data_IF_092170433450
#
_entry.id   IF_092170433450
#
_cell.length_a   1.000
_cell.length_b   1.000
_cell.length_c   1.000
_cell.angle_alpha   90.00
_cell.angle_beta   90.00
_cell.angle_gamma   90.00
#
_symmetry.space_group_name_H-M   'P 1'
#
loop_
_entity.id
_entity.type
_entity.pdbx_description
1 polymer ?
#
# COMPACT_ATOMS: atom_id res chain seq x y z
N UNK A 1 26.90 -45.32 34.20
CA UNK A 1 26.39 -45.50 32.86
C UNK A 1 25.46 -44.17 32.79
N UNK A 2 25.91 -42.98 33.06
CA UNK A 2 24.61 -41.98 33.13
C UNK A 2 24.60 -40.39 31.83
N UNK A 3 25.08 -41.10 30.56
CA UNK A 3 25.50 -39.95 29.31
C UNK A 3 24.10 -40.28 29.00
N UNK A 4 23.32 -41.02 28.70
CA UNK A 4 21.89 -41.16 27.94
C UNK A 4 20.70 -40.08 28.34
N UNK A 5 20.52 -40.00 29.80
CA UNK A 5 19.15 -38.90 29.89
C UNK A 5 19.44 -37.71 29.11
N UNK A 6 20.77 -37.26 29.14
CA UNK A 6 20.96 -35.46 29.21
C UNK A 6 20.38 -35.27 28.04
N UNK A 7 20.77 -36.55 26.56
CA UNK A 7 20.95 -36.23 25.05
C UNK A 7 19.29 -36.27 24.92
N UNK A 8 18.44 -36.75 25.71
CA UNK A 8 17.10 -36.59 25.63
C UNK A 8 16.43 -35.66 25.80
N UNK A 9 16.83 -34.69 26.82
CA UNK A 9 16.47 -33.24 27.10
C UNK A 9 16.15 -32.03 26.42
N UNK A 10 17.63 -32.94 25.97
CA UNK A 10 17.74 -31.17 24.43
C UNK A 10 17.26 -31.14 23.62
N UNK A 11 17.38 -33.00 23.18
CA UNK A 11 16.17 -33.32 21.75
C UNK A 11 14.93 -32.80 21.43
N UNK A 12 14.34 -32.91 23.11
CA UNK A 12 12.88 -32.25 23.38
C UNK A 12 12.87 -30.81 23.44
N UNK A 13 13.63 -30.45 24.17
CA UNK A 13 13.41 -28.41 23.58
C UNK A 13 13.70 -28.18 22.50
N UNK A 14 14.55 -28.31 21.58
CA UNK A 14 14.82 -27.96 20.61
C UNK A 14 13.64 -27.80 19.37
N UNK A 15 12.88 -29.72 19.69
CA UNK A 15 11.37 -30.07 19.31
C UNK A 15 10.55 -29.30 19.62
N UNK A 16 10.18 -28.72 20.88
CA UNK A 16 9.54 -28.01 20.97
C UNK A 16 9.63 -26.32 20.56
N UNK A 17 10.62 -25.75 20.03
CA UNK A 17 11.03 -24.73 19.49
C UNK A 17 10.81 -24.57 18.31
N UNK A 18 11.05 -25.45 17.39
CA UNK A 18 10.42 -25.09 16.27
C UNK A 18 9.28 -25.45 16.13
N UNK A 19 8.14 -25.80 16.99
CA UNK A 19 6.74 -26.26 16.21
C UNK A 19 6.25 -25.10 16.96
N UNK A 20 7.11 -24.23 18.23
CA UNK A 20 6.96 -22.97 18.62
C UNK A 20 6.60 -21.67 17.27
N UNK A 21 7.86 -21.78 16.35
CA UNK A 21 8.10 -20.99 15.34
C UNK A 21 7.05 -21.22 14.51
N UNK A 22 6.57 -22.11 14.22
CA UNK A 22 5.50 -22.29 13.18
C UNK A 22 3.63 -22.26 13.34
N UNK A 23 3.54 -21.73 14.64
CA UNK A 23 2.49 -21.77 14.68
C UNK A 23 1.36 -20.29 14.39
N UNK A 24 2.12 -19.56 13.43
CA UNK A 24 1.27 -18.40 12.95
C UNK A 24 1.82 -18.50 11.42
N UNK A 25 1.36 -18.16 10.74
CA UNK A 25 1.64 -18.18 9.16
C UNK A 25 1.43 -16.89 8.73
N UNK A 26 2.58 -16.14 9.05
CA UNK A 26 2.73 -14.81 8.64
C UNK A 26 2.69 -14.93 6.78
N UNK A 27 0.67 -14.33 6.76
CA UNK A 27 0.85 -13.89 5.37
C UNK A 27 1.57 -13.07 4.64
N UNK A 28 2.32 -13.53 3.81
CA UNK A 28 3.48 -12.65 3.09
C UNK A 28 2.45 -11.65 2.03
N UNK A 29 2.68 -10.43 2.60
CA UNK A 29 1.89 -9.36 2.00
C UNK A 29 2.96 -8.81 1.27
N UNK A 30 2.27 -7.31 1.22
CA UNK A 30 3.23 -6.05 0.48
C UNK A 30 3.68 -4.88 1.50
N UNK A 31 4.41 -4.18 2.05
CA UNK A 31 4.54 -3.49 2.43
C UNK A 31 5.13 -2.16 1.31
N UNK A 32 4.29 -1.19 1.50
CA UNK A 32 4.90 0.07 1.32
C UNK A 32 4.77 1.02 2.19
N UNK A 33 6.07 1.72 1.95
CA UNK A 33 6.37 3.04 2.55
C UNK A 33 6.59 3.95 1.84
N UNK A 34 6.29 5.13 2.20
CA UNK A 34 6.00 6.52 1.43
C UNK A 34 5.96 8.16 1.98
N UNK A 35 6.10 8.93 1.02
CA UNK A 35 5.27 10.18 0.87
C UNK A 35 4.74 10.60 -0.08
N UNK A 36 3.22 10.86 0.07
CA UNK A 36 2.18 11.44 -1.26
C UNK A 36 1.70 12.88 -0.22
N UNK A 37 2.12 13.81 -1.32
CA UNK A 37 2.21 15.18 -0.96
C UNK A 37 2.27 16.13 0.86
N UNK A 38 4.19 15.45 0.12
CA UNK A 38 4.86 15.77 1.51
C UNK A 38 4.11 14.98 2.89
N UNK A 39 3.34 13.79 3.11
CA UNK A 39 2.52 13.33 3.97
C UNK A 39 3.36 12.02 3.74
N UNK A 40 3.55 11.43 5.10
CA UNK A 40 4.04 9.89 5.51
C UNK A 40 2.75 9.21 5.23
N UNK A 41 2.86 8.17 4.28
CA UNK A 41 1.81 6.84 4.14
C UNK A 41 2.71 5.60 4.26
N UNK A 42 2.23 5.12 4.80
CA UNK A 42 2.43 3.20 5.11
C UNK A 42 1.31 2.75 4.51
N UNK A 43 1.41 1.83 3.84
CA UNK A 43 0.45 0.81 3.90
C UNK A 43 1.03 -1.08 3.47
N UNK A 44 0.12 -1.43 4.69
CA UNK A 44 0.69 -2.89 4.61
C UNK A 44 -0.81 -3.78 3.55
N UNK A 45 -0.46 -4.55 2.27
CA UNK A 45 -1.53 -4.75 1.88
C UNK A 45 -1.43 -6.69 2.28
N UNK A 46 -2.48 -7.49 2.24
CA UNK A 46 -2.55 -8.61 2.63
C UNK A 46 -2.02 -9.60 1.43
N UNK A 47 -1.84 -10.49 1.91
CA UNK A 47 -1.82 -11.35 0.30
C UNK A 47 -2.47 -11.80 -0.39
N UNK A 48 -3.80 -11.72 0.17
CA UNK A 48 -4.93 -11.97 -1.10
C UNK A 48 -5.12 -10.58 -2.00
N UNK A 49 -4.31 -9.77 -1.64
CA UNK A 49 -4.70 -8.24 -2.30
C UNK A 49 -6.04 -7.94 -2.63
N UNK A 50 -7.22 -8.11 -1.10
CA UNK A 50 -8.10 -7.46 -0.98
C UNK A 50 -8.62 -6.59 -0.06
N UNK A 51 -7.52 -6.78 0.79
CA UNK A 51 -7.36 -5.66 2.11
C UNK A 51 -6.09 -5.20 2.55
N UNK A 52 -6.01 -4.21 2.93
CA UNK A 52 -4.97 -3.29 3.30
C UNK A 52 -5.16 -2.27 4.83
N UNK A 53 -4.04 -2.58 5.33
CA UNK A 53 -3.60 -1.50 6.48
C UNK A 53 -3.20 -0.16 6.42
N UNK A 54 -3.85 0.91 6.21
CA UNK A 54 -3.37 1.96 5.86
C UNK A 54 -2.59 3.21 7.38
N UNK A 55 -1.46 3.73 7.02
CA UNK A 55 -1.38 4.89 7.92
C UNK A 55 -0.86 6.12 7.31
N UNK A 56 -1.19 7.37 7.74
CA UNK A 56 -1.64 8.45 7.18
C UNK A 56 -1.50 9.39 8.23
N UNK A 57 -0.14 10.08 8.40
CA UNK A 57 -0.25 11.00 9.64
C UNK A 57 -0.37 10.41 11.01
N UNK A 58 -0.40 9.27 11.60
CA UNK A 58 -0.50 8.20 12.53
C UNK A 58 -1.96 7.97 12.99
N UNK A 59 -3.11 8.55 11.74
CA UNK A 59 -3.83 7.63 11.93
C UNK A 59 -4.10 6.43 11.04
N UNK A 60 -4.61 5.21 11.42
CA UNK A 60 -4.63 3.77 10.82
C UNK A 60 -6.12 3.37 10.28
N UNK A 61 -5.94 2.80 9.30
CA UNK A 61 -7.38 2.40 8.44
C UNK A 61 -7.02 1.28 8.04
N UNK A 62 -8.52 0.21 8.35
CA UNK A 62 -8.28 -0.69 7.33
C UNK A 62 -8.94 -0.21 5.85
N UNK A 63 -8.45 -1.01 4.64
CA UNK A 63 -8.92 -0.22 3.81
C UNK A 63 -9.71 -2.40 3.05
N UNK A 64 -11.05 -2.17 2.95
CA UNK A 64 -11.16 -3.73 1.97
C UNK A 64 -11.57 -2.93 0.10
N UNK A 65 -10.52 -3.49 -0.19
CA UNK A 65 -10.33 -2.74 -1.63
C UNK A 65 -11.20 -3.52 -2.52
N UNK A 66 -12.06 -4.65 -2.64
CA UNK A 66 -12.82 -4.81 -3.20
C UNK A 66 -14.34 -4.40 -3.17
N UNK A 67 -15.23 -4.39 -2.29
CA UNK A 67 -16.51 -3.44 -1.82
C UNK A 67 -15.81 -2.02 -1.79
N UNK A 68 -14.70 -1.63 -1.89
CA UNK A 68 -14.14 -0.01 -1.40
C UNK A 68 -14.78 -0.02 -0.54
N UNK A 69 -14.71 -0.48 0.75
CA UNK A 69 -15.08 0.38 2.30
C UNK A 69 -13.44 0.96 3.01
N UNK A 70 -14.38 1.59 3.60
CA UNK A 70 -13.09 2.37 4.65
C UNK A 70 -13.06 2.10 6.19
N UNK A 71 -12.55 1.56 6.90
CA UNK A 71 -12.66 1.50 8.62
C UNK A 71 -11.64 2.58 9.03
N UNK A 72 -11.73 3.22 9.87
CA UNK A 72 -11.08 4.29 11.11
C UNK A 72 -10.71 2.85 12.24
N UNK A 73 -8.95 2.61 12.29
CA UNK A 73 -9.14 1.79 13.25
C UNK A 73 -8.68 2.78 15.02
N UNK A 74 -9.73 2.78 15.59
CA UNK A 74 -9.75 3.24 17.05
C UNK A 74 -8.32 2.90 17.65
N UNK A 75 -7.90 3.39 19.01
CA UNK A 75 -7.01 2.87 20.17
C UNK A 75 -8.31 1.46 20.54
N UNK A 76 -6.90 0.48 20.65
CA UNK A 76 -7.69 -0.76 21.56
C UNK A 76 -8.33 -1.88 19.77
N UNK A 77 -8.30 -1.44 18.86
CA UNK A 77 -8.51 -2.09 17.89
C UNK A 77 -10.01 -1.76 17.29
N UNK A 78 -10.84 -1.16 17.87
CA UNK A 78 -12.11 -1.20 17.34
C UNK A 78 -12.16 -0.78 16.24
N UNK A 79 -13.41 -0.74 15.04
CA UNK A 79 -13.32 -0.21 13.88
C UNK A 79 -14.86 0.33 13.64
N UNK A 80 -14.21 2.21 13.23
CA UNK A 80 -15.17 3.19 12.61
C UNK A 80 -15.76 2.87 11.32
N UNK A 81 -16.81 2.67 10.75
CA UNK A 81 -16.72 3.03 9.36
C UNK A 81 -16.58 4.20 8.97
N UNK A 82 -16.01 4.80 7.68
CA UNK A 82 -15.78 5.74 7.27
C UNK A 82 -16.62 6.26 6.17
N UNK A 83 -17.40 7.21 6.07
CA UNK A 83 -17.80 7.67 4.43
C UNK A 83 -17.41 7.90 3.82
N UNK A 84 -17.14 7.20 2.46
CA UNK A 84 -17.03 8.33 1.54
C UNK A 84 -17.49 8.90 1.02
N UNK A 85 -16.55 10.08 0.29
CA UNK A 85 -17.35 11.25 -0.32
C UNK A 85 -17.75 10.89 -1.86
N UNK A 86 -18.59 11.07 -2.56
CA UNK A 86 -19.02 10.50 -3.92
C UNK A 86 -17.60 11.00 -5.05
N UNK A 87 -16.93 12.25 -4.55
CA UNK A 87 -16.15 12.90 -5.51
C UNK A 87 -15.08 12.85 -4.34
N UNK A 88 -13.63 13.01 -4.75
CA UNK A 88 -12.56 13.45 -4.14
C UNK A 88 -11.79 14.58 -5.13
N UNK A 89 -12.76 15.12 -5.90
CA UNK A 89 -12.67 16.22 -7.16
C UNK A 89 -11.17 15.93 -8.42
N UNK A 90 -11.17 14.35 -8.05
CA UNK A 90 -9.73 14.63 -8.70
C UNK A 90 -10.07 13.55 -10.43
N UNK A 91 -9.51 13.60 -11.14
CA UNK A 91 -9.66 13.01 -12.67
C UNK A 91 -8.76 12.79 -13.02
N UNK A 92 -9.48 11.04 -13.81
CA UNK A 92 -8.45 10.29 -14.97
C UNK A 92 -8.62 10.42 -15.84
N UNK A 93 -9.38 11.23 -16.79
CA UNK A 93 -9.31 11.69 -17.66
C UNK A 93 -8.74 13.08 -17.98
N UNK A 94 -8.52 13.35 -19.86
CA UNK A 94 -7.48 14.27 -20.31
C UNK A 94 -6.29 14.16 -20.00
N UNK A 95 -5.11 13.07 -18.94
CA UNK A 95 -3.98 12.84 -19.35
C UNK A 95 -3.41 11.73 -20.30
N UNK A 96 -2.10 12.17 -20.77
CA UNK A 96 -1.01 11.25 -21.16
C UNK A 96 -0.17 10.90 -20.74
N UNK A 97 0.49 9.61 -20.60
CA UNK A 97 1.88 9.55 -19.46
C UNK A 97 2.45 8.79 -20.50
N UNK A 98 3.55 9.10 -21.22
CA UNK A 98 4.19 8.83 -22.02
C UNK A 98 5.95 8.27 -21.64
N UNK A 99 6.02 7.45 -22.34
CA UNK A 99 7.45 6.92 -21.92
C UNK A 99 8.65 7.73 -22.93
N UNK A 100 9.49 8.11 -22.06
CA UNK A 100 10.12 9.07 -22.81
C UNK A 100 12.00 7.95 -22.70
N UNK A 101 12.46 7.51 -21.86
CA UNK A 101 13.80 7.28 -21.61
C UNK A 101 13.93 5.95 -20.16
N UNK A 102 15.11 5.05 -20.45
CA UNK A 102 15.25 4.48 -19.39
C UNK A 102 15.33 6.09 -18.00
N UNK A 103 14.66 5.39 -17.10
CA UNK A 103 15.23 6.25 -15.32
C UNK A 103 16.50 5.75 -14.77
N UNK A 104 16.57 6.50 -13.33
CA UNK A 104 18.07 5.76 -12.53
C UNK A 104 17.33 4.86 -11.32
N UNK A 105 17.77 4.08 -10.53
CA UNK A 105 17.33 3.31 -9.91
C UNK A 105 16.76 4.41 -8.48
N UNK A 106 15.06 3.61 -8.17
CA UNK A 106 14.34 4.39 -7.00
C UNK A 106 14.17 3.17 -6.02
N UNK A 107 14.41 3.76 -4.82
CA UNK A 107 14.21 2.45 -3.71
C UNK A 107 14.79 1.05 -4.11
N UNK A 108 15.98 1.39 -4.69
CA UNK A 108 16.31 -0.33 -5.25
C UNK A 108 15.96 -1.01 -6.50
N UNK A 109 14.95 -0.08 -7.20
CA UNK A 109 14.20 -0.31 -8.51
C UNK A 109 14.83 0.28 -9.30
N UNK A 110 14.97 -0.33 -11.23
CA UNK A 110 15.34 0.25 -12.19
C UNK A 110 13.49 0.83 -12.55
N UNK A 111 13.71 2.05 -12.94
CA UNK A 111 12.66 3.26 -13.43
C UNK A 111 12.82 2.85 -14.92
N UNK A 112 11.46 3.91 -15.45
CA UNK A 112 11.67 4.43 -16.70
C UNK A 112 10.94 5.55 -16.33
N UNK A 113 11.49 6.66 -17.29
CA UNK A 113 11.27 8.17 -17.27
C UNK A 113 10.00 8.29 -18.48
N UNK A 114 9.07 8.77 -17.55
CA UNK A 114 7.47 9.24 -18.03
C UNK A 114 7.64 10.50 -17.76
N UNK A 115 6.75 11.09 -18.30
CA UNK A 115 6.43 12.81 -18.49
C UNK A 115 4.69 12.38 -18.85
N UNK A 116 4.01 12.82 -17.90
CA UNK A 116 2.53 12.90 -17.46
C UNK A 116 2.01 14.51 -17.95
N UNK A 117 1.30 14.29 -19.04
CA UNK A 117 0.67 15.51 -20.20
C UNK A 117 -0.95 15.67 -20.03
N UNK A 118 -1.41 17.12 -19.93
CA UNK A 118 -2.71 17.42 -20.46
C UNK A 118 -2.60 18.23 -21.35
N UNK A 119 -2.99 17.78 -22.72
CA UNK A 119 -2.99 18.53 -23.75
C UNK A 119 -1.65 18.42 -24.21
N UNK A 120 -1.11 20.20 -24.15
CA UNK A 120 0.48 20.05 -24.56
C UNK A 120 1.05 20.42 -23.19
N UNK A 121 0.64 20.65 -22.19
CA UNK A 121 1.17 20.56 -21.05
C UNK A 121 2.10 19.89 -20.61
N UNK A 122 3.33 19.71 -19.78
CA UNK A 122 3.55 18.61 -18.97
C UNK A 122 3.21 18.94 -17.38
N UNK A 123 2.57 17.96 -16.73
CA UNK A 123 2.16 18.17 -15.36
C UNK A 123 2.80 17.23 -14.23
N UNK A 124 3.55 16.50 -14.77
CA UNK A 124 4.55 15.34 -13.61
C UNK A 124 5.57 15.12 -14.61
N UNK A 125 6.56 14.52 -14.19
CA UNK A 125 7.49 13.66 -14.11
C UNK A 125 7.29 12.20 -13.33
N UNK A 126 7.05 10.83 -14.04
CA UNK A 126 6.78 10.01 -13.55
C UNK A 126 8.15 8.58 -13.52
N UNK A 127 8.75 8.70 -12.48
CA UNK A 127 9.59 7.38 -12.51
C UNK A 127 9.05 6.30 -12.17
N UNK A 128 9.02 5.34 -13.26
CA UNK A 128 7.96 4.43 -12.52
C UNK A 128 8.75 2.89 -12.83
N UNK A 129 8.42 1.69 -12.24
CA UNK A 129 8.57 0.07 -12.57
C UNK A 129 7.66 -0.57 -13.39
N UNK A 130 7.50 -0.88 -14.03
CA UNK A 130 6.79 -1.34 -15.35
C UNK A 130 6.29 -2.84 -14.80
N UNK A 131 7.36 -3.81 -14.44
CA UNK A 131 7.20 -5.34 -14.37
C UNK A 131 6.16 -5.11 -12.98
N UNK A 132 6.30 -4.37 -12.06
CA UNK A 132 5.70 -3.86 -10.93
C UNK A 132 3.68 -4.04 -11.25
N UNK A 133 3.15 -3.82 -12.31
CA UNK A 133 2.13 -2.94 -12.51
C UNK A 133 1.12 -3.40 -11.52
N UNK A 134 0.92 -4.90 -12.27
CA UNK A 134 0.22 -5.97 -11.93
C UNK A 134 0.07 -5.91 -10.05
N UNK A 135 0.97 -6.20 -9.76
CA UNK A 135 1.43 -6.75 -8.36
C UNK A 135 0.84 -5.48 -7.47
N UNK A 136 0.95 -4.34 -7.66
CA UNK A 136 0.82 -3.10 -6.79
C UNK A 136 -0.24 -2.27 -7.42
N UNK A 137 -1.46 -3.08 -8.45
CA UNK A 137 -2.20 -2.29 -9.01
C UNK A 137 -3.72 -2.29 -7.07
N UNK A 138 -3.73 -3.48 -6.47
CA UNK A 138 -4.40 -3.12 -5.23
C UNK A 138 -3.78 -1.98 -4.08
N UNK A 139 -2.50 -1.81 -4.17
CA UNK A 139 -1.79 -0.65 -3.74
C UNK A 139 -2.22 0.83 -4.03
N UNK A 140 -2.64 1.25 -5.51
CA UNK A 140 -3.53 1.91 -5.90
C UNK A 140 -4.75 2.33 -5.85
N UNK A 141 -5.55 1.23 -5.70
CA UNK A 141 -6.89 1.32 -5.24
C UNK A 141 -6.99 1.62 -3.56
N UNK A 142 -6.02 0.82 -2.51
CA UNK A 142 -5.51 1.77 -1.45
C UNK A 142 -5.19 3.14 -1.64
N UNK A 143 -4.37 3.72 -1.89
CA UNK A 143 -4.30 5.13 -1.91
C UNK A 143 -5.68 5.78 -2.34
N UNK A 144 -6.22 5.47 -3.54
CA UNK A 144 -7.37 6.17 -4.16
C UNK A 144 -8.06 5.86 -2.84
N UNK A 145 -8.41 5.21 -2.28
CA UNK A 145 -9.64 5.18 -0.75
C UNK A 145 -9.15 6.12 0.07
N UNK A 146 -7.66 6.11 0.38
CA UNK A 146 -7.54 6.96 1.36
C UNK A 146 -7.42 8.78 0.74
N UNK A 147 -6.86 8.81 -0.38
CA UNK A 147 -7.17 10.52 -1.17
C UNK A 147 -8.63 10.71 -0.75
N UNK A 148 -9.61 9.71 -1.19
CA UNK A 148 -11.00 9.85 -0.40
C UNK A 148 -11.07 10.02 0.78
N UNK A 149 -10.94 9.73 2.10
CA UNK A 149 -11.25 9.95 3.47
C UNK A 149 -9.66 11.30 3.98
N UNK A 150 -8.77 10.69 3.33
CA UNK A 150 -8.00 12.19 4.19
C UNK A 150 -7.67 13.01 3.11
N UNK A 151 -7.77 14.62 4.01
CA UNK A 151 -8.07 15.61 3.37
C UNK A 151 -6.40 15.93 2.89
N UNK A 152 -5.34 15.12 3.88
CA UNK A 152 -4.11 15.70 3.62
C UNK A 152 -3.35 14.87 2.43
N UNK A 153 -4.26 13.74 1.77
CA UNK A 153 -3.88 13.62 0.78
C UNK A 153 -4.36 13.42 -0.63
N UNK A 154 -5.42 14.55 -0.41
CA UNK A 154 -6.36 14.61 -1.48
C UNK A 154 -5.41 15.23 -2.68
N UNK A 155 -5.76 14.82 -3.95
CA UNK A 155 -5.09 15.62 -5.12
C UNK A 155 -5.51 17.04 -5.44
N UNK A 156 -4.00 17.79 -5.18
CA UNK A 156 -3.82 19.27 -5.56
C UNK A 156 -3.88 19.68 -6.92
N UNK A 157 -5.13 21.14 -7.15
CA UNK A 157 -5.07 21.47 -8.10
C UNK A 157 -3.75 21.79 -8.11
N UNK A 158 -3.09 21.76 -9.48
CA UNK A 158 -1.05 22.21 -10.24
C UNK A 158 -1.67 23.05 -11.38
N UNK A 159 -2.41 24.32 -11.55
CA UNK A 159 -2.70 25.20 -12.18
C UNK A 159 -3.15 24.72 -13.49
N UNK A 160 -3.11 24.56 -14.51
CA UNK A 160 -3.86 24.38 -16.18
C UNK A 160 -3.79 22.92 -15.73
N UNK A 161 -2.95 22.02 -15.40
CA UNK A 161 -2.78 20.74 -15.24
C UNK A 161 -4.06 19.87 -13.98
N UNK A 162 -4.82 20.54 -13.50
CA UNK A 162 -6.15 20.40 -12.56
C UNK A 162 -5.51 19.18 -11.55
N UNK A 163 -6.26 18.30 -11.29
CA UNK A 163 -6.60 17.39 -10.13
C UNK A 163 -6.29 16.17 -10.28
N UNK A 164 -5.04 15.64 -10.98
CA UNK A 164 -4.71 14.18 -11.11
C UNK A 164 -5.05 13.16 -9.95
N UNK A 165 -5.88 12.27 -10.11
CA UNK A 165 -5.69 11.26 -9.17
C UNK A 165 -4.68 10.05 -9.04
N UNK A 166 -4.25 9.88 -7.96
CA UNK A 166 -3.18 8.63 -7.90
C UNK A 166 -2.88 7.74 -9.23
N UNK A 167 -3.90 6.99 -9.46
CA UNK A 167 -3.75 6.05 -10.41
C UNK A 167 -3.38 6.28 -12.03
N UNK A 168 -3.52 7.79 -12.17
CA UNK A 168 -2.84 8.50 -12.90
C UNK A 168 -1.52 8.16 -13.48
N UNK A 169 -1.16 8.77 -12.35
CA UNK A 169 0.98 8.38 -12.50
C UNK A 169 0.90 6.71 -12.65
N UNK A 170 0.01 5.82 -11.97
CA UNK A 170 0.36 4.32 -11.91
C UNK A 170 -0.02 3.88 -13.64
N UNK A 171 -0.51 4.49 -14.28
CA UNK A 171 -1.05 3.86 -15.69
C UNK A 171 0.62 2.89 -16.12
N UNK A 172 1.47 3.42 -16.31
CA UNK A 172 2.52 2.30 -16.79
C UNK A 172 3.42 2.11 -15.81
N UNK A 173 2.97 1.27 -14.95
CA UNK A 173 3.45 0.59 -13.72
C UNK A 173 3.30 1.29 -11.93
N UNK A 174 4.16 0.89 -10.98
CA UNK A 174 4.31 1.33 -10.33
C UNK A 174 4.70 2.51 -10.20
N UNK A 175 4.43 3.90 -9.41
CA UNK A 175 5.05 5.05 -9.28
C UNK A 175 6.29 5.08 -8.77
N UNK A 176 7.59 4.56 -8.82
CA UNK A 176 8.72 5.33 -7.81
C UNK A 176 8.81 6.61 -7.34
N UNK A 177 8.60 7.62 -8.19
CA UNK A 177 8.26 8.87 -8.11
C UNK A 177 7.63 9.95 -8.93
N UNK A 178 7.06 10.75 -8.08
CA UNK A 178 6.13 11.71 -9.06
C UNK A 178 6.11 13.12 -8.94
N UNK A 179 6.34 14.02 -9.92
CA UNK A 179 6.72 15.29 -9.64
C UNK A 179 8.32 15.46 -10.12
N UNK A 180 8.44 16.93 -9.62
CA UNK A 180 10.00 17.24 -9.85
C UNK A 180 10.68 16.45 -8.76
N UNK A 181 12.12 16.80 -8.74
CA UNK A 181 13.19 16.70 -8.00
C UNK A 181 12.73 16.92 -6.70
N UNK A 182 13.02 18.41 -6.27
CA UNK A 182 12.74 19.05 -5.60
C UNK A 182 11.29 19.66 -4.97
N UNK A 183 10.73 19.00 -5.48
CA UNK A 183 9.02 19.03 -5.17
C UNK A 183 8.00 17.85 -5.60
N UNK A 184 8.31 16.65 -5.03
CA UNK A 184 7.68 15.53 -5.50
C UNK A 184 6.41 15.19 -5.15
N UNK A 185 5.33 15.19 -6.22
CA UNK A 185 4.14 14.79 -5.44
C UNK A 185 4.26 12.95 -4.29
N UNK A 186 4.71 12.00 -5.39
CA UNK A 186 4.80 10.97 -4.75
C UNK A 186 6.21 10.57 -4.52
N UNK A 187 6.60 9.40 -2.96
CA UNK A 187 8.65 9.09 -3.82
C UNK A 187 7.76 8.02 -2.80
N UNK A 188 8.36 6.58 -3.16
CA UNK A 188 8.27 5.25 -2.50
C UNK A 188 9.72 5.75 -1.83
N UNK A 189 9.66 5.07 -0.64
CA UNK A 189 11.05 5.02 0.27
C UNK A 189 11.07 3.79 0.48
N UNK A 190 10.04 2.77 0.86
CA UNK A 190 10.61 1.47 0.63
C UNK A 190 9.14 0.76 -0.14
N UNK A 191 9.81 -0.37 -0.57
CA UNK A 191 8.85 -1.13 -1.44
C UNK A 191 9.13 -2.99 -0.24
N UNK A 192 8.52 -3.36 -0.24
CA UNK A 192 8.78 -5.06 0.16
C UNK A 192 7.94 -6.20 -0.26
N UNK A 193 7.95 -6.92 -1.32
CA UNK A 193 7.55 -8.42 -1.33
C UNK A 193 7.90 -9.44 0.23
N UNK A 194 6.76 -10.17 0.57
CA UNK A 194 7.25 -10.90 1.13
C UNK A 194 6.94 -10.11 2.61
N UNK A 195 6.39 -9.43 3.12
CA UNK A 195 6.14 -8.73 4.07
C UNK A 195 5.04 -9.44 5.18
N UNK A 196 5.89 -9.89 6.25
CA UNK A 196 4.69 -10.41 7.46
C UNK A 196 3.39 -9.30 8.07
N UNK A 197 2.58 -9.82 7.24
CA UNK A 197 1.01 -8.49 7.31
C UNK A 197 0.30 -9.20 8.12
N UNK A 198 -0.31 -8.72 9.42
CA UNK A 198 -1.60 -9.03 10.38
C UNK A 198 -2.80 -7.76 9.74
N UNK A 199 -3.40 -8.38 9.18
CA UNK A 199 -4.68 -7.56 8.57
C UNK A 199 -5.73 -8.17 9.47
N UNK A 200 -6.53 -7.46 10.52
CA UNK A 200 -7.78 -7.86 11.11
C UNK A 200 -8.92 -8.81 10.53
N UNK A 201 -9.16 -9.93 10.93
CA UNK A 201 -10.13 -10.77 10.08
C UNK A 201 -11.48 -9.95 10.09
N UNK A 202 -11.90 -9.58 9.05
CA UNK A 202 -13.29 -9.33 9.41
C UNK A 202 -14.31 -10.77 9.99
N UNK A 203 -14.76 -10.36 11.23
CA UNK A 203 -15.69 -11.51 12.31
C UNK A 203 -17.03 -11.21 11.65
N UNK A 204 -17.40 -12.13 10.79
CA UNK A 204 -18.55 -12.36 10.49
C UNK A 204 -19.03 -13.46 11.45
N UNK A 205 -19.35 -12.92 12.49
CA UNK A 205 -19.68 -14.00 12.93
C UNK A 205 -21.15 -13.81 13.41
N UNK A 206 -21.53 -15.17 12.41
CA UNK A 206 -22.79 -15.95 12.51
C UNK A 206 -22.56 -16.41 13.64
N UNK A 207 -23.51 -16.07 15.25
CA UNK A 207 -23.33 -16.97 16.23
C UNK A 207 -24.12 -17.70 15.71
N UNK A 208 -23.60 -19.08 15.67
CA UNK A 208 -24.68 -20.51 15.99
C UNK A 208 -25.83 -20.63 16.96
N UNK A 209 -26.22 -19.44 17.10
CA UNK A 209 -27.50 -20.51 18.60
C UNK A 209 -27.97 -22.12 17.66
N UNK A 210 -27.51 -22.60 18.61
CA UNK A 210 -27.59 -24.15 18.72
C UNK A 210 -28.64 -24.37 19.87
N UNK A 211 -30.02 -24.39 20.24
CA UNK A 211 -30.91 -25.16 21.58
C UNK A 211 -30.21 -26.43 21.92
#
# INVERSE_FOLDING_TARGET
>A
MPREHRRRRVRSLAAALVVLLSTVPARAGVLLEGRLEGRPLRIELADDGTRALGEVGGRRYLLELGPGRVFRLEPGGARRPVALPEDDGATLDGYRLESWSAGPSVAGYGSIYNVLQRGERICAEVLSSRWMRRFAEPLVRAIALLQRVETALRPRSRGACGRAAFATYARNGWPLMVGYRDRPIFVTERLRFGHPVRVPGSFGGHGTTSP
#
